data_IF_869603986343
#
_entry.id   IF_869603986343
#
_cell.length_a   1.000
_cell.length_b   1.000
_cell.length_c   1.000
_cell.angle_alpha   90.00
_cell.angle_beta   90.00
_cell.angle_gamma   90.00
#
_symmetry.space_group_name_H-M   'P 1'
#
loop_
_entity.id
_entity.type
_entity.pdbx_description
1 polymer ?
#
# COMPACT_ATOMS: atom_id res chain seq x y z
N UNK A 1 -19.03 12.21 13.21
CA UNK A 1 -18.29 12.72 12.64
C UNK A 1 -16.84 11.68 12.86
N UNK A 2 -16.94 11.12 13.90
CA UNK A 2 -15.65 10.04 14.20
C UNK A 2 -16.39 8.95 13.32
N UNK A 3 -17.62 8.19 13.57
CA UNK A 3 -17.95 7.01 12.92
C UNK A 3 -17.25 7.61 11.16
N UNK A 4 -17.99 8.46 10.71
CA UNK A 4 -17.47 8.42 9.29
C UNK A 4 -16.32 8.18 8.81
N UNK A 5 -14.95 9.30 9.57
CA UNK A 5 -13.26 9.12 9.65
C UNK A 5 -13.23 7.93 9.97
N UNK A 6 -13.81 6.75 10.79
CA UNK A 6 -13.54 5.13 10.80
C UNK A 6 -13.79 4.68 9.37
N UNK A 7 -15.08 4.92 9.03
CA UNK A 7 -15.61 4.16 7.92
C UNK A 7 -14.64 4.62 6.75
N UNK A 8 -14.36 6.14 6.45
CA UNK A 8 -13.39 7.01 5.42
C UNK A 8 -11.92 5.98 5.78
N UNK A 9 -11.56 5.19 6.60
CA UNK A 9 -10.17 4.73 6.89
C UNK A 9 -10.67 3.26 6.76
N UNK A 10 -11.17 2.82 6.84
CA UNK A 10 -11.67 1.32 6.46
C UNK A 10 -11.57 0.95 4.80
N UNK A 11 -12.20 2.28 4.64
CA UNK A 11 -12.46 2.24 2.99
C UNK A 11 -10.92 2.17 2.08
N UNK A 12 -10.40 2.89 3.09
CA UNK A 12 -8.61 3.12 2.40
C UNK A 12 -8.10 2.20 2.97
N UNK A 13 -8.27 1.35 3.89
CA UNK A 13 -7.55 0.11 4.50
C UNK A 13 -7.90 -0.90 3.23
N UNK A 14 -9.21 -1.41 2.90
CA UNK A 14 -9.23 -2.47 1.68
C UNK A 14 -9.06 -1.77 0.42
N UNK A 15 -8.63 -0.25 0.36
CA UNK A 15 -8.25 -0.33 -0.98
C UNK A 15 -6.84 -0.79 -1.06
N UNK A 16 -6.19 0.00 0.01
CA UNK A 16 -4.33 -0.49 0.14
C UNK A 16 -4.36 -1.42 0.27
N UNK A 17 -5.01 -2.45 0.65
CA UNK A 17 -4.84 -4.16 0.72
C UNK A 17 -5.22 -4.25 -0.57
N UNK A 18 -6.15 -4.57 -1.59
CA UNK A 18 -6.34 -4.69 -2.93
C UNK A 18 -4.93 -4.61 -3.02
N UNK A 19 -4.46 -3.32 -3.59
CA UNK A 19 -3.41 -2.40 -4.68
C UNK A 19 -2.46 -3.46 -4.09
N UNK A 20 -1.96 -3.65 -2.90
CA UNK A 20 -0.55 -4.49 -1.95
C UNK A 20 -0.82 -5.65 -2.49
N UNK A 21 -1.98 -6.38 -2.81
CA UNK A 21 -2.08 -8.43 -3.56
C UNK A 21 -2.11 -7.78 -4.61
N UNK A 22 -2.92 -6.66 -5.35
CA UNK A 22 -2.29 -7.02 -6.80
C UNK A 22 -1.42 -6.84 -7.43
N UNK A 23 -0.08 -5.97 -6.57
CA UNK A 23 0.90 -6.38 -6.75
C UNK A 23 1.63 -7.25 -6.32
N UNK A 24 1.50 -8.04 -5.70
CA UNK A 24 1.94 -9.60 -5.45
C UNK A 24 1.76 -10.39 -6.25
N UNK A 25 0.19 -9.96 -7.14
CA UNK A 25 0.09 -10.98 -8.29
C UNK A 25 0.90 -10.43 -9.52
N UNK A 26 2.01 -9.50 -9.67
CA UNK A 26 2.26 -8.81 -10.55
C UNK A 26 1.63 -8.07 -11.66
N UNK A 27 0.51 -7.43 -10.82
CA UNK A 27 -0.31 -6.12 -11.81
C UNK A 27 0.54 -4.71 -11.25
N UNK A 28 0.11 -4.24 -12.55
CA UNK A 28 0.87 -2.49 -12.21
C UNK A 28 0.09 -1.79 -12.32
N UNK A 29 -1.54 -1.87 -12.16
CA UNK A 29 -2.21 -0.84 -11.86
C UNK A 29 -1.92 0.15 -10.66
N UNK A 30 -1.32 -0.61 -9.28
CA UNK A 30 -1.55 0.13 -8.24
C UNK A 30 -0.08 0.68 -8.11
N UNK A 31 1.11 0.97 -9.30
CA UNK A 31 2.87 1.13 -9.47
C UNK A 31 1.84 3.13 -9.59
N UNK A 32 2.71 3.68 -8.73
CA UNK A 32 3.32 4.76 -9.00
C UNK A 32 3.49 5.22 -11.00
N UNK A 33 3.90 6.16 -11.31
CA UNK A 33 3.83 6.55 -12.34
C UNK A 33 5.82 6.19 -12.58
N UNK A 34 6.24 6.48 -11.89
CA UNK A 34 7.53 6.55 -11.94
C UNK A 34 8.11 4.93 -12.08
N UNK A 35 6.98 4.01 -10.67
CA UNK A 35 7.42 2.78 -10.77
C UNK A 35 7.20 1.85 -12.32
N UNK A 36 6.14 2.22 -12.92
CA UNK A 36 6.05 1.89 -14.22
C UNK A 36 6.57 2.10 -15.41
N UNK A 37 7.05 3.46 -15.07
CA UNK A 37 8.42 3.78 -16.07
C UNK A 37 9.19 2.77 -15.70
N UNK A 38 9.80 2.83 -14.68
CA UNK A 38 10.91 1.75 -14.35
C UNK A 38 10.72 0.17 -14.76
N UNK A 39 9.74 -0.18 -14.78
CA UNK A 39 9.23 -1.74 -15.19
C UNK A 39 9.21 -1.49 -16.92
N UNK A 40 9.03 -0.87 -16.85
CA UNK A 40 8.74 -0.97 -18.65
C UNK A 40 10.10 -0.84 -19.86
N UNK A 41 10.73 0.30 -18.53
CA UNK A 41 11.85 -0.15 -19.53
C UNK A 41 12.77 -1.27 -18.93
N UNK A 42 12.84 -1.67 -17.98
CA UNK A 42 13.15 -2.72 -17.54
C UNK A 42 12.69 -4.01 -18.88
N UNK A 43 11.42 -4.11 -18.72
CA UNK A 43 11.38 -5.02 -19.78
C UNK A 43 11.23 -4.82 -21.24
N UNK A 44 11.10 -3.32 -22.09
CA UNK A 44 11.78 -3.02 -22.75
C UNK A 44 13.29 -3.37 -23.12
N UNK A 45 14.22 -3.22 -22.30
CA UNK A 45 15.69 -3.29 -22.44
C UNK A 45 16.28 -5.03 -22.04
N UNK A 46 15.14 -5.10 -21.13
CA UNK A 46 15.81 -6.98 -21.02
C UNK A 46 14.83 -7.59 -22.22
N UNK A 47 14.01 -7.05 -22.82
CA UNK A 47 13.53 -8.36 -24.10
C UNK A 47 14.56 -7.97 -25.61
N UNK A 48 14.84 -6.72 -25.60
CA UNK A 48 15.76 -6.20 -26.07
C UNK A 48 17.37 -7.60 -25.79
N UNK A 49 17.62 -7.41 -25.05
CA UNK A 49 18.74 -8.21 -24.48
C UNK A 49 18.83 -9.72 -24.91
N UNK A 50 17.53 -10.32 -24.49
CA UNK A 50 17.01 -11.64 -24.92
C UNK A 50 17.23 -11.92 -26.33
N UNK A 51 16.41 -10.91 -27.07
CA UNK A 51 16.04 -11.09 -28.78
C UNK A 51 17.55 -11.00 -29.32
N UNK A 52 18.19 -10.35 -28.59
CA UNK A 52 20.19 -10.33 -29.08
C UNK A 52 21.01 -11.70 -28.29
N UNK A 53 20.16 -12.77 -27.79
CA UNK A 53 21.18 -13.76 -27.24
C UNK A 53 21.84 -13.26 -25.87
N UNK A 54 21.30 -12.09 -25.21
CA UNK A 54 22.16 -11.50 -24.25
C UNK A 54 21.03 -11.82 -22.94
N UNK A 55 21.69 -12.34 -21.60
CA UNK A 55 20.59 -12.41 -20.47
C UNK A 55 20.30 -11.13 -19.98
N UNK A 56 18.88 -11.04 -19.72
CA UNK A 56 18.36 -9.84 -19.11
C UNK A 56 17.92 -10.18 -17.77
N UNK A 57 18.92 -10.77 -16.56
CA UNK A 57 19.41 -10.84 -15.20
C UNK A 57 19.19 -9.22 -14.32
N UNK A 58 19.85 -8.62 -14.46
CA UNK A 58 19.87 -7.18 -14.45
C UNK A 58 18.31 -6.19 -14.35
N UNK A 59 18.14 -6.62 -15.81
CA UNK A 59 16.56 -6.35 -15.82
C UNK A 59 15.71 -7.11 -14.78
N UNK A 60 15.37 -8.34 -15.06
CA UNK A 60 14.61 -8.98 -13.89
C UNK A 60 14.95 -8.59 -12.13
N UNK A 61 16.11 -8.26 -11.77
CA UNK A 61 16.72 -7.51 -10.84
C UNK A 61 16.17 -6.30 -10.58
N UNK A 62 16.29 -5.01 -11.54
CA UNK A 62 15.57 -4.11 -11.58
C UNK A 62 13.86 -4.50 -11.29
N UNK A 63 13.12 -5.25 -11.58
CA UNK A 63 11.67 -5.22 -11.70
C UNK A 63 11.16 -5.92 -10.21
N UNK A 64 12.44 -6.79 -10.06
CA UNK A 64 11.93 -7.35 -8.76
C UNK A 64 12.29 -6.31 -7.32
N UNK A 65 13.57 -5.22 -7.37
CA UNK A 65 13.39 -3.97 -6.80
C UNK A 65 12.25 -3.21 -6.87
N UNK A 66 11.90 -2.91 -8.28
CA UNK A 66 10.64 -2.11 -7.84
C UNK A 66 9.03 -2.85 -7.63
N UNK A 67 8.82 -3.27 -7.63
CA UNK A 67 8.42 -4.82 -7.15
C UNK A 67 8.19 -4.50 -5.44
N UNK A 68 9.46 -4.70 -5.01
CA UNK A 68 9.56 -4.80 -3.80
C UNK A 68 9.73 -3.63 -2.69
N UNK A 69 10.01 -2.43 -3.33
CA UNK A 69 9.61 -1.14 -3.00
C UNK A 69 8.00 -0.86 -3.19
N UNK A 70 7.62 -1.00 -4.19
CA UNK A 70 5.90 -0.77 -4.47
C UNK A 70 5.57 -1.62 -3.10
N UNK A 71 5.44 -3.11 -2.80
CA UNK A 71 4.79 -3.62 -1.62
C UNK A 71 5.32 -2.79 -0.47
N UNK A 72 6.46 -2.21 0.03
CA UNK A 72 7.36 -2.01 0.89
C UNK A 72 6.37 -0.72 1.32
N UNK A 73 5.74 0.09 0.10
CA UNK A 73 5.34 1.62 0.26
C UNK A 73 4.09 1.33 0.79
N UNK A 74 3.13 0.60 0.05
CA UNK A 74 2.31 -0.07 0.66
C UNK A 74 1.80 -0.70 1.69
N UNK A 75 2.86 -1.27 2.42
CA UNK A 75 2.60 -2.25 3.85
C UNK A 75 3.13 -0.77 4.62
N UNK A 76 3.85 0.03 4.04
CA UNK A 76 4.02 1.31 5.16
C UNK A 76 2.35 2.07 5.03
N UNK A 77 1.82 2.06 4.11
CA UNK A 77 0.78 3.10 3.89
C UNK A 77 -0.44 2.45 5.14
N UNK A 78 -0.59 1.26 5.14
CA UNK A 78 -1.83 -0.18 5.71
C UNK A 78 -1.57 0.19 6.91
N UNK A 79 0.03 0.05 7.50
CA UNK A 79 0.33 0.47 8.76
C UNK A 79 -0.41 1.48 9.26
N UNK A 80 0.38 2.41 8.45
CA UNK A 80 -0.06 4.09 9.05
C UNK A 80 -1.96 3.96 9.04
N UNK A 81 -2.68 3.22 8.00
CA UNK A 81 -3.81 3.81 8.41
C UNK A 81 -4.58 2.96 9.17
N UNK A 82 -3.96 1.66 9.60
CA UNK A 82 -4.39 0.74 10.59
C UNK A 82 -3.87 1.74 11.88
N UNK A 83 -2.86 2.51 11.90
CA UNK A 83 -2.27 2.82 13.61
C UNK A 83 -3.65 4.38 13.47
N UNK A 84 -3.75 4.72 12.10
CA UNK A 84 -4.85 6.18 12.60
C UNK A 84 -6.34 5.36 13.05
N UNK A 85 -6.67 4.42 12.19
CA UNK A 85 -7.81 3.31 12.85
C UNK A 85 -7.80 3.31 14.45
N UNK A 86 -6.87 2.33 14.76
CA UNK A 86 -6.67 2.45 16.14
C UNK A 86 -6.73 3.61 17.41
N UNK A 87 -6.29 4.71 16.59
CA UNK A 87 -5.99 5.99 17.51
C UNK A 87 -7.43 7.04 17.50
N UNK A 88 -8.29 6.89 16.69
CA UNK A 88 -9.28 7.14 16.28
C UNK A 88 -10.40 6.01 17.06
N UNK A 89 -10.07 4.89 16.92
CA UNK A 89 -11.31 3.54 18.00
C UNK A 89 -11.11 4.18 19.36
N UNK A 90 -9.38 4.49 20.05
CA UNK A 90 -8.88 4.74 21.03
C UNK A 90 -9.71 5.78 22.05
N UNK A 91 -9.72 6.92 20.84
CA UNK A 91 -10.22 8.59 21.27
C UNK A 91 -11.83 8.45 21.78
N UNK A 92 -12.35 7.58 20.98
CA UNK A 92 -13.74 7.44 21.00
C UNK A 92 -14.45 6.69 22.15
N UNK A 93 -13.50 5.60 22.02
CA UNK A 93 -13.98 5.00 23.49
C UNK A 93 -13.33 6.10 24.84
N UNK A 94 -12.41 6.24 24.97
CA UNK A 94 -11.84 7.76 25.59
C UNK A 94 -13.03 8.46 26.52
N UNK A 95 -13.50 9.07 25.19
CA UNK A 95 -14.37 9.76 25.34
C UNK A 95 -15.96 9.66 25.83
N UNK A 96 -16.23 8.37 25.17
CA UNK A 96 -17.44 7.09 25.79
C UNK A 96 -17.34 7.02 27.44
N UNK A 97 -16.20 6.80 27.65
CA UNK A 97 -15.65 6.42 28.87
C UNK A 97 -15.85 7.80 29.79
N UNK A 98 -15.61 8.59 29.45
CA UNK A 98 -15.38 9.85 30.31
C UNK A 98 -17.14 10.32 30.53
N UNK A 99 -18.00 10.52 29.50
CA UNK A 99 -18.77 10.70 29.08
C UNK A 99 -19.76 9.74 30.31
N UNK A 100 -19.88 8.30 30.29
CA UNK A 100 -20.09 7.81 30.89
C UNK A 100 -19.85 8.11 32.67
N UNK A 101 -18.25 8.49 33.27
CA UNK A 101 -18.10 8.59 34.29
C UNK A 101 -18.53 9.90 34.66
N UNK A 102 -18.98 10.61 34.42
CA UNK A 102 -19.63 12.79 34.36
C UNK A 102 -21.31 12.05 34.41
N UNK A 103 -21.35 11.12 34.00
CA UNK A 103 -23.02 10.87 33.89
C UNK A 103 -22.86 10.38 35.53
N UNK A 104 -22.35 9.93 36.31
CA UNK A 104 -22.75 9.27 37.62
C UNK A 104 -23.05 10.13 38.96
N UNK A 105 -22.91 11.63 38.50
CA UNK A 105 -23.52 12.35 39.71
C UNK A 105 -24.74 12.66 39.53
#
# INVERSE_FOLDING_TARGET
MRNADIRRLDRAIQATEKKLEAVRRGEWWPLTGSERRAMARALAVGGYKVARGRSAGREERRMDVTGNAAEMRLNAELTALHAERQRLTTEAARAKAAKKSSGWW
#
